data_IF_627848470243
#
_entry.id   IF_627848470243
#
_cell.length_a   1.000
_cell.length_b   1.000
_cell.length_c   1.000
_cell.angle_alpha   90.00
_cell.angle_beta   90.00
_cell.angle_gamma   90.00
#
_symmetry.space_group_name_H-M   'P 1'
#
loop_
_entity.id
_entity.type
_entity.pdbx_description
1 polymer ?
#
# COMPACT_ATOMS: atom_id res chain seq x y z
N UNK A 1 32.28 11.59 3.58
CA UNK A 1 32.03 11.85 4.82
C UNK A 1 30.92 10.36 5.10
N UNK A 2 30.97 9.51 6.00
CA UNK A 2 29.97 8.46 5.75
C UNK A 2 28.77 9.58 6.89
N UNK A 3 27.16 9.60 6.44
CA UNK A 3 26.31 9.93 7.24
C UNK A 3 25.71 8.72 7.93
N UNK A 4 25.69 8.22 9.26
CA UNK A 4 25.11 7.49 9.42
C UNK A 4 23.82 7.44 10.06
N UNK A 5 22.86 6.77 9.08
CA UNK A 5 21.45 6.54 9.52
C UNK A 5 21.12 5.87 10.65
N UNK A 6 20.53 6.29 11.50
CA UNK A 6 19.89 5.98 12.99
C UNK A 6 18.75 5.33 12.36
N UNK A 7 18.48 4.13 12.44
CA UNK A 7 17.26 3.76 12.19
C UNK A 7 16.27 3.86 13.71
N UNK A 8 15.65 4.64 14.01
CA UNK A 8 14.72 4.46 15.25
C UNK A 8 13.34 3.59 14.58
N UNK A 9 13.04 2.59 15.26
CA UNK A 9 12.37 1.43 15.43
C UNK A 9 11.10 2.27 15.14
N UNK A 10 10.45 2.85 14.13
CA UNK A 10 9.25 3.84 14.00
C UNK A 10 7.83 3.00 14.51
N UNK A 11 6.85 2.77 15.21
CA UNK A 11 6.04 2.50 15.31
C UNK A 11 5.50 2.82 14.11
N UNK A 12 4.61 2.51 13.26
CA UNK A 12 4.00 2.43 12.35
C UNK A 12 3.02 3.11 12.47
N UNK A 13 2.68 5.04 11.84
CA UNK A 13 2.09 5.82 12.22
C UNK A 13 1.13 5.38 10.98
N UNK A 14 -0.56 5.85 10.53
CA UNK A 14 -0.88 5.84 9.80
C UNK A 14 -0.59 6.90 9.45
N UNK A 15 0.13 7.43 8.33
CA UNK A 15 -0.01 8.18 7.65
C UNK A 15 -0.24 8.16 6.65
N UNK A 16 -1.08 9.17 5.81
CA UNK A 16 -2.54 9.36 4.54
C UNK A 16 -0.83 9.33 3.42
N UNK A 17 -1.03 9.03 2.76
CA UNK A 17 -0.29 8.45 1.71
C UNK A 17 -1.10 8.64 0.57
N UNK A 18 -0.42 9.99 -0.37
CA UNK A 18 -1.12 11.06 -1.32
C UNK A 18 -1.09 10.01 -2.84
N UNK A 19 -1.86 9.37 -3.01
CA UNK A 19 -2.16 8.80 -4.27
C UNK A 19 -2.98 9.69 -5.26
N UNK A 20 -1.92 9.84 -6.64
CA UNK A 20 -2.22 10.18 -8.08
C UNK A 20 -2.74 9.22 -8.88
N UNK A 21 -3.46 9.94 -9.91
CA UNK A 21 -4.65 9.07 -10.76
C UNK A 21 -3.74 8.10 -11.69
N UNK A 22 -3.73 6.95 -11.71
CA UNK A 22 -2.57 6.28 -12.31
C UNK A 22 -2.20 4.81 -11.91
N UNK A 23 -1.00 4.55 -11.94
CA UNK A 23 -0.51 3.60 -11.02
C UNK A 23 0.23 4.73 -10.56
N UNK A 24 0.29 3.96 -8.70
CA UNK A 24 1.26 4.28 -7.41
C UNK A 24 2.29 3.20 -7.32
N UNK A 25 3.59 2.80 -7.09
CA UNK A 25 4.34 1.87 -6.09
C UNK A 25 4.49 2.09 -4.76
N UNK A 26 3.52 1.83 -3.83
CA UNK A 26 3.77 1.76 -2.57
C UNK A 26 4.07 0.84 -1.55
N UNK A 27 5.23 1.10 -0.29
CA UNK A 27 5.28 0.32 0.38
C UNK A 27 4.12 0.12 1.35
N UNK A 28 4.03 -0.92 2.18
CA UNK A 28 2.60 -1.80 2.91
C UNK A 28 3.32 -1.14 4.39
N UNK A 29 3.04 -0.20 4.84
CA UNK A 29 3.88 0.53 6.20
C UNK A 29 2.53 0.29 7.50
N UNK A 30 2.24 -0.93 7.47
CA UNK A 30 1.73 -1.32 8.71
C UNK A 30 2.47 -2.86 9.13
N UNK A 31 2.56 -3.38 9.93
CA UNK A 31 3.21 -4.46 10.62
C UNK A 31 2.13 -5.94 10.66
N UNK A 32 0.90 -5.41 10.45
CA UNK A 32 -0.11 -6.20 10.56
C UNK A 32 -0.19 -6.61 9.07
N UNK A 33 -0.57 -8.03 8.60
CA UNK A 33 -1.15 -8.52 7.62
C UNK A 33 -2.91 -8.23 7.63
N UNK A 34 -3.42 -7.45 6.76
CA UNK A 34 -4.70 -6.86 6.37
C UNK A 34 -5.33 -7.63 5.06
N UNK A 35 -6.60 -8.14 5.52
CA UNK A 35 -7.40 -7.94 3.93
C UNK A 35 -7.20 -6.78 3.13
N UNK A 36 -7.42 -7.19 1.43
CA UNK A 36 -7.32 -6.17 1.23
C UNK A 36 -8.43 -5.12 0.85
N UNK A 37 -9.60 -5.65 0.79
CA UNK A 37 -10.72 -4.70 1.43
C UNK A 37 -10.63 -3.53 2.44
N UNK A 38 -10.29 -4.38 3.35
CA UNK A 38 -9.98 -3.66 4.71
C UNK A 38 -8.68 -2.72 4.83
N UNK A 39 -7.79 -2.92 4.12
CA UNK A 39 -6.55 -2.71 3.82
C UNK A 39 -6.60 -1.38 3.10
N UNK A 40 -7.42 -1.11 1.90
CA UNK A 40 -7.90 -0.21 0.85
C UNK A 40 -9.15 0.52 1.40
N UNK A 41 -10.21 0.09 2.56
CA UNK A 41 -10.93 0.93 2.69
C UNK A 41 -11.31 2.26 2.51
N UNK A 42 -10.44 3.08 2.77
CA UNK A 42 -10.46 4.87 2.58
C UNK A 42 -10.21 5.03 1.06
N UNK A 43 -9.82 4.41 0.23
CA UNK A 43 -10.07 4.50 -0.72
C UNK A 43 -10.89 3.59 -1.66
N UNK A 44 -12.17 2.97 -1.29
CA UNK A 44 -12.74 2.38 -1.57
C UNK A 44 -13.91 3.12 -2.67
N UNK A 45 -14.17 2.53 -4.07
CA UNK A 45 -14.59 2.98 -5.13
C UNK A 45 -13.88 4.04 -5.94
N UNK A 46 -12.50 4.28 -5.62
CA UNK A 46 -10.91 4.97 -6.64
C UNK A 46 -10.34 4.41 -6.85
N UNK A 47 -10.21 2.83 -6.45
CA UNK A 47 -9.08 2.21 -6.48
C UNK A 47 -9.49 1.40 -7.59
N UNK A 48 -8.76 1.25 -9.04
CA UNK A 48 -8.95 -0.06 -9.82
C UNK A 48 -8.68 -1.38 -9.22
N UNK A 49 -7.26 -1.46 -9.29
CA UNK A 49 -6.64 -2.57 -9.12
C UNK A 49 -5.62 -2.17 -8.08
N UNK A 50 -4.93 -3.69 -7.62
CA UNK A 50 -3.87 -3.51 -6.15
C UNK A 50 -2.87 -5.26 -7.32
N UNK A 51 -1.87 -4.54 -7.15
CA UNK A 51 -0.64 -6.04 -7.54
C UNK A 51 0.37 -5.79 -6.67
N UNK A 52 0.95 -7.01 -6.66
CA UNK A 52 2.19 -7.38 -5.94
C UNK A 52 3.03 -8.58 -6.56
N UNK A 53 4.24 -8.56 -6.46
CA UNK A 53 5.43 -9.50 -7.09
C UNK A 53 5.11 -10.65 -5.47
N UNK A 54 5.18 -11.72 -5.85
CA UNK A 54 5.68 -12.44 -4.44
C UNK A 54 6.78 -13.69 -4.91
N UNK A 55 8.01 -12.99 -4.18
CA UNK A 55 9.23 -13.23 -4.32
C UNK A 55 8.72 -15.08 -3.87
N UNK A 56 8.40 -15.60 -3.50
CA UNK A 56 8.46 -16.71 -3.08
C UNK A 56 7.72 -17.73 -3.89
N UNK A 57 6.90 -17.32 -4.88
CA UNK A 57 6.34 -18.26 -5.54
C UNK A 57 6.84 -17.59 -7.34
N UNK A 58 7.55 -16.67 -7.10
CA UNK A 58 7.59 -16.24 -8.80
C UNK A 58 6.99 -15.62 -9.69
N UNK A 59 6.02 -15.04 -8.66
CA UNK A 59 4.43 -14.92 -9.42
C UNK A 59 3.59 -13.28 -9.35
N UNK A 60 3.22 -13.01 -9.94
CA UNK A 60 2.48 -11.86 -9.62
C UNK A 60 0.75 -12.39 -9.28
N UNK A 61 0.66 -11.31 -7.86
CA UNK A 61 -0.63 -11.74 -7.67
C UNK A 61 -1.73 -9.96 -7.87
N UNK A 62 -2.94 -10.11 -7.82
CA UNK A 62 -3.90 -9.19 -7.79
C UNK A 62 -4.77 -9.32 -7.46
N UNK A 63 -5.52 -8.00 -7.10
CA UNK A 63 -6.81 -7.66 -6.74
C UNK A 63 -7.74 -6.89 -7.52
N UNK A 64 -8.75 -6.96 -8.24
CA UNK A 64 -9.96 -5.85 -8.70
C UNK A 64 -10.85 -5.62 -8.20
N UNK A 65 -11.33 -4.73 -7.49
CA UNK A 65 -12.12 -4.04 -6.92
C UNK A 65 -13.74 -4.07 -7.67
N UNK A 66 -13.48 -3.80 -9.01
CA UNK A 66 -14.95 -4.16 -10.01
C UNK A 66 -14.92 -5.13 -11.06
N UNK A 67 -14.11 -6.26 -10.86
CA UNK A 67 -14.14 -7.27 -11.79
C UNK A 67 -14.56 -9.11 -11.13
N UNK A 68 -14.23 -10.10 -11.82
CA UNK A 68 -14.91 -10.70 -11.71
C UNK A 68 -14.04 -11.44 -9.97
N UNK A 69 -14.81 -12.01 -9.14
CA UNK A 69 -13.49 -12.42 -7.81
C UNK A 69 -12.91 -13.59 -8.20
N UNK A 70 -13.19 -14.55 -9.36
CA UNK A 70 -12.18 -15.54 -9.23
C UNK A 70 -10.75 -15.31 -10.16
N UNK A 71 -10.57 -13.63 -10.56
CA UNK A 71 -8.98 -13.42 -11.25
C UNK A 71 -8.15 -13.05 -10.04
N UNK A 72 -9.40 -12.62 -8.43
CA UNK A 72 -8.05 -12.45 -7.24
C UNK A 72 -7.74 -12.96 -7.17
N UNK A 73 -6.36 -13.03 -6.88
CA UNK A 73 -5.56 -13.59 -6.06
C UNK A 73 -4.99 -13.65 -5.09
N UNK A 74 -4.57 -12.07 -4.67
CA UNK A 74 -4.23 -11.36 -4.05
C UNK A 74 -5.58 -10.85 -2.86
N UNK A 75 -5.09 -11.40 -1.59
CA UNK A 75 -6.52 -11.52 -0.69
C UNK A 75 -5.77 -10.62 0.78
N UNK A 76 -4.39 -10.26 0.89
CA UNK A 76 -4.27 -9.49 2.15
C UNK A 76 -2.91 -8.81 1.75
N UNK A 77 -3.04 -7.70 2.32
CA UNK A 77 -1.50 -6.66 2.30
C UNK A 77 -0.51 -7.50 3.27
N UNK A 78 0.57 -7.38 3.11
CA UNK A 78 1.94 -8.20 4.27
C UNK A 78 2.83 -7.45 4.65
N UNK A 79 3.03 -7.11 5.14
CA UNK A 79 4.31 -6.10 6.02
C UNK A 79 5.60 -6.63 5.27
N UNK A 80 6.01 -5.39 4.53
CA UNK A 80 7.42 -5.69 4.12
C UNK A 80 7.06 -5.80 2.61
N UNK A 81 5.94 -6.06 2.20
CA UNK A 81 5.95 -5.99 0.51
C UNK A 81 5.65 -4.56 -0.21
N UNK A 82 6.01 -4.36 -1.58
CA UNK A 82 5.50 -3.10 -2.26
C UNK A 82 4.42 -3.74 -3.20
N UNK A 83 3.48 -3.12 -3.01
CA UNK A 83 2.34 -3.05 -4.07
C UNK A 83 1.73 -1.58 -5.10
N UNK A 84 1.51 -2.16 -6.00
CA UNK A 84 1.19 -0.78 -7.39
C UNK A 84 -0.38 -1.07 -7.19
N UNK A 85 -0.39 -0.02 -6.73
CA UNK A 85 -1.93 0.37 -6.95
C UNK A 85 -3.00 1.53 -8.16
N UNK A 86 -3.61 1.17 -8.74
CA UNK A 86 -4.24 2.06 -10.08
C UNK A 86 -5.54 2.51 -9.09
N UNK A 87 -5.22 4.03 -9.30
CA UNK A 87 -6.14 4.75 -9.00
C UNK A 87 -7.17 5.75 -9.85
N UNK A 88 -7.61 6.13 -10.00
CA UNK A 88 -9.07 6.39 -10.52
C UNK A 88 -9.02 8.44 -10.85
N UNK A 89 -8.83 8.57 -9.53
CA UNK A 89 -8.63 10.03 -9.52
C UNK A 89 -7.35 10.51 -8.11
N UNK A 90 -6.94 11.71 -7.62
CA UNK A 90 -6.18 11.67 -7.02
C UNK A 90 -6.47 11.44 -5.74
N UNK A 91 -5.94 10.89 -4.49
CA UNK A 91 -6.89 10.10 -3.52
C UNK A 91 -5.77 10.22 -2.34
N UNK A 92 -6.20 10.27 -1.23
CA UNK A 92 -5.32 9.73 -0.09
C UNK A 92 -5.92 8.63 0.98
N UNK A 93 -4.86 7.86 0.82
CA UNK A 93 -4.86 6.53 1.45
C UNK A 93 -4.38 6.22 2.62
N UNK A 94 -5.49 6.30 3.55
CA UNK A 94 -5.41 6.03 5.04
C UNK A 94 -5.39 4.43 5.64
N UNK A 95 -4.43 4.24 6.13
CA UNK A 95 -4.36 2.27 6.82
C UNK A 95 -5.32 2.55 7.93
N UNK A 96 -5.97 1.89 8.77
CA UNK A 96 -6.90 2.14 9.48
C UNK A 96 -6.03 1.81 10.85
N UNK A 97 -6.03 2.24 11.60
CA UNK A 97 -5.11 2.68 12.64
C UNK A 97 -4.73 1.45 13.40
N UNK A 98 -3.83 1.14 14.02
CA UNK A 98 -3.58 -0.40 15.08
C UNK A 98 -4.22 0.21 16.48
N UNK A 99 -5.07 -0.60 16.80
CA UNK A 99 -5.75 -0.18 18.17
C UNK A 99 -4.52 -0.07 19.30
N UNK A 100 -4.21 1.02 19.54
CA UNK A 100 -3.51 1.33 20.91
C UNK A 100 -2.03 1.97 20.30
N UNK A 101 -1.80 2.59 18.98
CA UNK A 101 -0.54 3.71 19.33
C UNK A 101 -0.75 4.98 19.19
N UNK A 102 -0.66 6.12 20.29
CA UNK A 102 -0.50 7.06 19.67
C UNK A 102 0.56 7.59 18.82
N UNK A 103 0.21 8.65 18.33
CA UNK A 103 1.78 8.85 16.60
C UNK A 103 2.51 9.55 17.16
N UNK A 104 3.75 9.67 16.83
CA UNK A 104 4.92 10.33 16.97
C UNK A 104 6.20 10.25 15.84
N UNK A 105 6.31 10.70 14.87
CA UNK A 105 7.59 10.86 13.73
C UNK A 105 6.86 10.02 12.46
N UNK A 106 7.48 11.05 11.41
CA UNK A 106 7.43 10.92 10.12
C UNK A 106 8.17 9.75 9.57
N UNK A 107 7.23 8.61 8.08
CA UNK A 107 7.60 7.74 7.49
C UNK A 107 7.93 8.94 5.57
N UNK A 108 9.11 7.96 5.40
CA UNK A 108 8.88 8.19 3.95
C UNK A 108 8.19 7.85 3.17
N UNK A 109 8.01 8.55 1.96
CA UNK A 109 6.90 7.68 0.92
C UNK A 109 8.12 7.86 -0.40
N UNK A 110 8.36 6.28 -0.92
CA UNK A 110 8.93 6.86 -1.97
C UNK A 110 7.66 6.51 -3.58
N UNK A 111 7.19 7.78 -4.01
CA UNK A 111 6.43 7.62 -5.03
C UNK A 111 6.98 7.35 -6.37
N UNK A 112 6.46 6.34 -7.02
CA UNK A 112 6.99 6.25 -8.70
C UNK A 112 6.10 6.09 -9.03
N UNK A 113 5.47 7.02 -10.41
CA UNK A 113 3.81 7.31 -10.76
C UNK A 113 4.64 6.86 -12.64
N UNK A 114 4.12 5.21 -12.91
CA UNK A 114 4.27 5.31 -14.49
C UNK A 114 3.72 5.89 -15.31
N UNK A 115 4.23 6.04 -16.34
CA UNK A 115 3.43 6.96 -17.82
C UNK A 115 2.36 6.16 -17.88
N UNK A 116 1.41 6.66 -18.01
CA UNK A 116 -0.22 6.16 -18.97
C UNK A 116 0.59 5.64 -20.53
N UNK A 117 0.25 4.14 -20.65
CA UNK A 117 0.39 3.63 -21.87
C UNK A 117 -1.07 3.79 -23.26
#
# INVERSE_FOLDING_TARGET
TAKTLVLNKGIAASENIVLKTGWNLVGYNSLQSRKVSDALASIAGKCKTVQTFDAGSGKWQRYFFQGPVFLNNLQELKPGQGYFIEVLENCEWTLPEEAGVSATNAGSVFQFTLPPH
#
